data_IF_557218930800
#
_entry.id   IF_557218930800
#
_cell.length_a   1.000
_cell.length_b   1.000
_cell.length_c   1.000
_cell.angle_alpha   90.00
_cell.angle_beta   90.00
_cell.angle_gamma   90.00
#
_symmetry.space_group_name_H-M   'P 1'
#
loop_
_entity.id
_entity.type
_entity.pdbx_description
1 polymer ?
#
# COMPACT_ATOMS: atom_id res chain seq x y z
N UNK A 1 8.33 -26.71 16.74
CA UNK A 1 8.47 -25.55 16.59
C UNK A 1 9.99 -25.09 15.43
N UNK A 2 9.40 -24.75 14.16
CA UNK A 2 10.52 -24.33 13.20
C UNK A 2 10.82 -22.42 13.52
N UNK A 3 12.04 -22.21 14.36
CA UNK A 3 12.53 -21.01 14.33
C UNK A 3 13.28 -20.17 13.22
N UNK A 4 12.44 -19.30 13.16
CA UNK A 4 12.89 -18.65 11.54
C UNK A 4 13.58 -17.25 11.86
N UNK A 5 15.00 -17.31 11.57
CA UNK A 5 15.92 -16.57 11.77
C UNK A 5 15.24 -14.98 10.75
N UNK A 6 14.91 -14.12 11.00
CA UNK A 6 14.90 -12.74 9.64
C UNK A 6 15.42 -11.55 10.31
N UNK A 7 16.59 -11.36 9.50
CA UNK A 7 17.72 -10.63 9.44
C UNK A 7 16.74 -9.18 8.74
N UNK A 8 17.18 -7.58 9.61
CA UNK A 8 16.76 -6.75 8.26
C UNK A 8 18.10 -6.52 7.53
N UNK A 9 18.09 -5.99 6.43
CA UNK A 9 18.94 -5.32 5.55
C UNK A 9 18.79 -3.92 4.91
N UNK A 10 20.33 -3.13 5.16
CA UNK A 10 20.32 -1.72 4.35
C UNK A 10 19.67 -2.02 2.86
N UNK A 11 20.04 -2.85 2.13
CA UNK A 11 20.30 -2.75 0.97
C UNK A 11 19.28 -3.92 0.44
N UNK A 12 19.21 -4.08 -0.84
CA UNK A 12 18.40 -5.30 -1.45
C UNK A 12 18.84 -6.76 -1.62
N UNK A 13 17.86 -7.30 -0.47
CA UNK A 13 16.58 -7.73 0.05
C UNK A 13 16.35 -6.95 1.55
N UNK A 14 15.12 -6.41 1.25
CA UNK A 14 14.72 -5.94 2.98
C UNK A 14 14.69 -6.89 4.00
N UNK A 15 14.99 -8.27 4.00
CA UNK A 15 14.36 -8.97 4.30
C UNK A 15 15.12 -10.50 4.22
N UNK A 16 16.04 -10.93 5.08
CA UNK A 16 16.70 -12.70 4.49
C UNK A 16 16.60 -13.54 5.81
N UNK A 17 16.14 -14.32 4.91
CA UNK A 17 16.17 -15.99 6.08
C UNK A 17 16.81 -17.18 5.42
N UNK A 18 16.55 -18.59 5.89
CA UNK A 18 17.59 -19.39 5.71
C UNK A 18 17.24 -20.11 4.30
N UNK A 19 16.05 -20.07 4.36
CA UNK A 19 16.22 -20.69 2.55
C UNK A 19 15.65 -19.57 1.75
N UNK A 20 15.65 -18.19 1.70
CA UNK A 20 15.07 -17.16 0.79
C UNK A 20 15.11 -15.75 1.30
N UNK A 21 14.32 -14.66 0.65
CA UNK A 21 14.29 -13.30 0.96
C UNK A 21 12.83 -12.86 0.82
N UNK A 22 12.52 -11.86 1.72
CA UNK A 22 11.42 -11.29 0.79
C UNK A 22 11.79 -9.94 0.74
N UNK A 23 11.38 -9.09 -0.46
CA UNK A 23 11.79 -7.76 -0.98
C UNK A 23 10.27 -7.03 -0.67
N UNK A 24 10.16 -6.07 -0.01
CA UNK A 24 9.04 -4.98 -0.06
C UNK A 24 8.99 -3.95 -0.31
N UNK A 25 7.48 -3.37 -1.35
CA UNK A 25 7.53 -1.96 -2.10
C UNK A 25 6.04 -1.62 -1.93
N UNK A 26 6.00 -0.62 -2.22
CA UNK A 26 4.49 0.03 -2.33
C UNK A 26 4.43 0.48 -3.30
N UNK A 27 3.30 0.28 -4.04
CA UNK A 27 2.36 0.89 -4.98
C UNK A 27 1.33 1.63 -5.04
N UNK A 28 0.99 2.75 -6.10
CA UNK A 28 0.00 3.46 -5.46
C UNK A 28 -0.80 3.51 -7.28
N UNK A 29 -1.90 3.98 -6.32
CA UNK A 29 -3.32 4.05 -7.37
C UNK A 29 -3.05 5.59 -7.95
N UNK A 30 -2.20 6.20 -7.53
CA UNK A 30 -2.21 7.45 -7.63
C UNK A 30 -0.72 8.04 -9.05
N UNK A 31 -1.05 8.75 -9.85
CA UNK A 31 -0.28 9.80 -10.89
C UNK A 31 0.86 9.55 -10.20
N UNK A 32 2.00 9.19 -11.13
CA UNK A 32 3.28 8.97 -10.84
C UNK A 32 3.90 10.08 -11.72
N UNK A 33 5.17 11.10 -11.12
CA UNK A 33 5.82 11.91 -11.88
C UNK A 33 7.33 12.28 -11.43
N UNK A 34 8.30 12.83 -12.07
CA UNK A 34 9.92 12.30 -11.49
C UNK A 34 9.88 12.63 -10.42
N UNK A 35 9.29 13.43 -9.48
CA UNK A 35 9.28 13.34 -8.11
C UNK A 35 8.26 11.91 -7.14
N UNK A 36 8.19 11.28 -8.06
CA UNK A 36 7.14 9.89 -7.08
C UNK A 36 5.91 10.73 -7.48
N UNK A 37 4.84 9.47 -6.57
CA UNK A 37 3.72 9.28 -6.57
C UNK A 37 3.19 10.91 -6.01
N UNK A 38 2.16 11.50 -6.81
CA UNK A 38 1.32 12.47 -6.70
C UNK A 38 0.82 12.73 -5.43
N UNK A 39 0.16 11.67 -5.16
CA UNK A 39 -0.67 11.03 -3.56
C UNK A 39 0.78 11.14 -2.51
N UNK A 40 1.65 10.69 -2.59
CA UNK A 40 2.82 11.08 -1.39
C UNK A 40 3.18 12.16 -1.36
N UNK A 41 2.74 13.23 -2.92
CA UNK A 41 3.65 14.54 -2.25
C UNK A 41 2.14 15.34 -1.69
N UNK A 42 1.07 14.88 -1.82
CA UNK A 42 0.03 15.65 -1.28
C UNK A 42 -0.15 15.10 0.29
N UNK A 43 -0.06 14.19 0.84
CA UNK A 43 0.01 13.07 1.83
C UNK A 43 1.31 14.01 2.66
N UNK A 44 2.16 13.97 2.40
CA UNK A 44 3.92 14.31 2.88
C UNK A 44 3.01 16.36 3.32
N UNK A 45 2.42 17.26 2.52
CA UNK A 45 1.97 18.36 2.47
C UNK A 45 0.61 18.64 3.72
N UNK A 46 -0.38 17.77 3.60
CA UNK A 46 -0.93 17.56 4.48
C UNK A 46 -0.65 16.92 5.80
N UNK A 47 0.25 16.21 6.10
CA UNK A 47 0.78 15.84 7.65
C UNK A 47 1.17 17.07 7.88
N UNK A 48 2.15 17.97 7.01
CA UNK A 48 2.92 18.90 7.76
C UNK A 48 2.06 20.04 8.23
N UNK A 49 1.01 20.49 7.22
CA UNK A 49 0.15 21.26 7.60
C UNK A 49 -1.20 20.85 8.67
N UNK A 50 -1.53 19.68 9.01
CA UNK A 50 -1.90 19.05 9.60
C UNK A 50 -1.45 19.36 11.37
N UNK A 51 -0.23 18.97 11.21
CA UNK A 51 0.59 19.57 12.25
C UNK A 51 1.00 20.77 12.84
N UNK A 52 1.07 21.43 11.97
CA UNK A 52 1.27 23.05 12.16
C UNK A 52 -0.45 23.28 12.89
N UNK A 53 -1.52 23.00 11.84
CA UNK A 53 -2.69 23.18 12.90
C UNK A 53 -2.91 22.55 14.31
N UNK A 54 -2.19 21.70 14.28
CA UNK A 54 -2.48 20.90 16.14
C UNK A 54 -1.89 21.51 16.92
N UNK A 55 -0.38 22.30 16.38
CA UNK A 55 0.74 22.81 17.06
C UNK A 55 -0.62 24.24 17.65
N UNK A 56 -1.02 25.26 16.82
CA UNK A 56 -1.89 26.16 16.91
C UNK A 56 -2.77 25.82 18.02
N UNK A 57 -3.67 25.06 17.84
CA UNK A 57 -4.63 24.66 18.52
C UNK A 57 -4.46 24.16 20.27
N UNK A 58 -3.17 23.49 19.92
CA UNK A 58 -2.93 23.34 21.47
C UNK A 58 -2.73 24.86 21.84
N UNK A 59 -1.69 25.75 21.43
CA UNK A 59 -1.12 26.85 22.23
C UNK A 59 -2.59 27.52 22.01
N UNK A 60 -3.45 27.38 21.54
CA UNK A 60 -4.80 27.87 21.55
C UNK A 60 -5.42 27.50 22.64
N UNK A 61 -5.51 25.92 23.06
CA UNK A 61 -6.09 25.89 24.14
C UNK A 61 -5.26 26.25 25.86
N UNK A 62 -4.15 26.41 25.72
CA UNK A 62 -3.43 26.59 26.75
C UNK A 62 -3.58 28.29 26.91
N UNK A 63 -3.72 29.07 26.02
CA UNK A 63 -4.10 30.48 26.00
C UNK A 63 -5.33 30.67 27.20
N UNK A 64 -6.64 29.88 25.99
CA UNK A 64 -7.73 30.75 26.50
C UNK A 64 -8.28 29.87 28.24
N UNK A 65 -8.68 30.17 28.39
CA UNK A 65 -9.71 29.58 30.11
C UNK A 65 -10.84 29.31 29.63
N UNK A 66 -10.51 27.65 29.30
CA UNK A 66 -11.69 27.40 28.99
C UNK A 66 -12.69 26.73 30.18
N UNK A 67 -14.22 26.98 30.37
CA UNK A 67 -14.42 26.34 31.44
C UNK A 67 -14.85 24.88 31.77
N UNK A 68 -14.60 24.57 32.94
CA UNK A 68 -14.21 23.34 33.03
C UNK A 68 -15.64 22.29 32.66
N UNK A 69 -15.02 20.86 32.52
CA UNK A 69 -15.90 19.76 31.64
C UNK A 69 -16.01 20.17 30.10
N UNK A 70 -15.23 21.43 29.23
CA UNK A 70 -15.19 21.42 28.10
C UNK A 70 -14.12 20.33 27.42
N UNK A 71 -14.81 19.89 25.89
CA UNK A 71 -14.37 19.19 24.92
C UNK A 71 -14.65 19.88 23.53
N UNK A 72 -12.92 20.13 23.35
CA UNK A 72 -12.70 20.87 21.76
C UNK A 72 -12.65 19.64 20.91
N UNK A 73 -13.20 19.95 19.71
CA UNK A 73 -12.16 18.76 18.75
C UNK A 73 -12.24 19.26 17.50
N UNK A 74 -10.75 19.23 16.62
CA UNK A 74 -11.26 19.96 15.44
C UNK A 74 -10.45 18.34 14.55
N UNK A 75 -11.05 18.73 13.02
CA UNK A 75 -10.45 17.38 12.22
C UNK A 75 -9.67 18.45 11.08
N UNK A 76 -9.15 17.30 10.21
CA UNK A 76 -8.34 18.19 9.10
C UNK A 76 -8.59 16.96 8.40
N UNK A 77 -8.88 17.21 7.43
CA UNK A 77 -9.06 16.00 6.17
C UNK A 77 -8.24 16.56 4.84
N UNK A 78 -7.66 15.80 3.94
CA UNK A 78 -7.33 15.41 2.80
C UNK A 78 -8.33 14.19 1.98
N UNK A 79 -8.71 15.00 0.80
CA UNK A 79 -9.68 14.19 0.11
C UNK A 79 -8.94 13.98 -1.47
N UNK A 80 -8.34 13.24 -1.56
CA UNK A 80 -7.92 12.81 -3.32
C UNK A 80 -8.50 11.45 -3.76
N UNK A 81 -8.90 12.44 -5.02
CA UNK A 81 -9.59 11.52 -5.85
C UNK A 81 -9.25 11.12 -7.41
N UNK A 82 -7.75 12.03 -7.04
CA UNK A 82 -7.17 11.24 -8.68
C UNK A 82 -6.74 10.21 -8.61
N UNK A 83 -7.48 9.31 -8.32
CA UNK A 83 -7.02 7.55 -8.12
C UNK A 83 -7.44 6.39 -9.54
N UNK A 84 -6.59 5.98 -10.24
CA UNK A 84 -7.32 5.14 -10.76
C UNK A 84 -6.57 3.74 -11.38
N UNK A 85 -7.15 2.93 -11.66
CA UNK A 85 -6.88 1.36 -11.80
C UNK A 85 -5.61 1.58 -12.69
N UNK A 86 -6.01 2.50 -13.78
CA UNK A 86 -4.16 1.98 -14.86
C UNK A 86 -2.72 2.86 -14.23
N UNK A 87 -3.41 3.88 -13.07
CA UNK A 87 -2.11 4.28 -12.45
C UNK A 87 -1.51 3.35 -11.56
N UNK A 88 -2.46 2.31 -11.13
CA UNK A 88 -2.29 1.22 -10.24
C UNK A 88 -1.16 0.40 -10.50
N UNK A 89 -1.85 -0.13 -11.80
CA UNK A 89 -1.51 -1.06 -13.27
C UNK A 89 0.35 -0.84 -13.15
N UNK A 90 0.54 0.81 -13.38
CA UNK A 90 1.81 1.18 -13.58
C UNK A 90 2.48 1.19 -12.87
N UNK A 91 1.83 1.96 -11.93
CA UNK A 91 2.83 1.80 -10.46
C UNK A 91 3.68 0.67 -10.61
N UNK A 92 2.48 -0.26 -9.79
CA UNK A 92 2.89 -1.84 -9.80
C UNK A 92 3.98 -2.43 -10.67
N UNK A 93 3.67 -2.15 -12.46
CA UNK A 93 4.56 -2.94 -13.25
C UNK A 93 6.33 -2.26 -13.12
N UNK A 94 6.02 -0.87 -12.91
CA UNK A 94 7.12 -0.26 -12.60
C UNK A 94 8.07 -0.29 -11.38
N UNK A 95 7.38 -0.54 -10.01
CA UNK A 95 7.67 -0.87 -9.13
C UNK A 95 8.55 -2.22 -9.43
N UNK A 96 7.80 -3.35 -9.58
CA UNK A 96 8.16 -4.61 -9.85
C UNK A 96 9.14 -4.88 -10.48
N UNK A 97 9.66 -3.71 -12.10
CA UNK A 97 10.42 -4.43 -12.63
C UNK A 97 11.52 -3.46 -12.01
N UNK A 98 11.82 -2.79 -11.01
CA UNK A 98 12.97 -1.82 -10.73
C UNK A 98 13.54 -2.89 -9.87
N UNK A 99 12.68 -3.65 -8.84
CA UNK A 99 12.85 -4.63 -8.16
C UNK A 99 13.77 -5.80 -8.53
N UNK A 100 12.90 -6.48 -9.44
CA UNK A 100 13.57 -7.66 -10.61
C UNK A 100 14.88 -7.18 -10.96
N UNK A 101 15.18 -6.08 -11.40
CA UNK A 101 16.74 -5.48 -11.98
C UNK A 101 17.29 -6.01 -10.42
N UNK A 102 16.99 -5.40 -9.27
CA UNK A 102 17.84 -5.61 -7.71
C UNK A 102 18.36 -6.64 -7.87
N UNK A 103 17.21 -7.77 -7.92
CA UNK A 103 17.27 -9.06 -7.56
C UNK A 103 18.16 -9.82 -8.70
N UNK A 104 18.30 -9.15 -9.83
CA UNK A 104 19.25 -9.96 -10.98
C UNK A 104 20.59 -9.38 -10.42
N UNK A 105 20.71 -8.61 -9.70
CA UNK A 105 22.43 -7.97 -9.18
C UNK A 105 22.29 -8.67 -7.72
N UNK A 106 21.19 -9.00 -7.20
CA UNK A 106 21.35 -10.26 -5.77
C UNK A 106 21.92 -11.53 -6.44
N UNK A 107 22.86 -12.03 -6.41
CA UNK A 107 23.47 -13.43 -6.85
C UNK A 107 22.59 -14.69 -5.62
N UNK A 108 21.33 -14.66 -5.84
CA UNK A 108 20.62 -15.13 -5.01
C UNK A 108 20.66 -16.57 -5.23
N UNK A 109 21.62 -17.01 -6.26
CA UNK A 109 21.29 -18.52 -6.09
C UNK A 109 20.72 -19.59 -5.13
N UNK A 110 19.45 -20.27 -5.56
CA UNK A 110 18.80 -21.15 -5.07
C UNK A 110 18.03 -20.83 -3.81
N UNK A 111 17.57 -19.38 -3.29
CA UNK A 111 17.04 -18.79 -2.77
C UNK A 111 15.23 -18.84 -3.18
N UNK A 112 14.40 -19.08 -1.95
CA UNK A 112 12.88 -18.73 -2.29
C UNK A 112 12.74 -17.03 -2.33
N UNK A 113 12.29 -16.69 -3.44
CA UNK A 113 12.47 -14.96 -3.74
C UNK A 113 10.66 -14.97 -2.93
N UNK A 114 10.47 -13.78 -2.51
CA UNK A 114 9.48 -13.37 -2.39
C UNK A 114 9.01 -11.81 -2.41
N UNK A 115 8.19 -11.24 -3.03
CA UNK A 115 7.88 -9.69 -3.25
C UNK A 115 6.74 -9.63 -2.55
N UNK A 116 7.00 -8.88 -1.22
CA UNK A 116 5.70 -8.26 -0.62
C UNK A 116 5.21 -7.21 -1.26
N UNK A 117 4.42 -6.70 -1.47
CA UNK A 117 3.35 -5.46 -2.23
C UNK A 117 2.47 -4.91 -1.72
N UNK A 118 2.70 -3.79 -1.15
CA UNK A 118 1.62 -3.10 -0.55
C UNK A 118 0.96 -1.86 -1.09
N UNK A 119 -0.25 -2.20 -1.06
CA UNK A 119 -1.05 -0.62 -1.55
C UNK A 119 -1.86 -0.29 -1.08
N UNK A 120 -1.74 0.60 -0.08
CA UNK A 120 -2.27 1.67 1.11
C UNK A 120 -3.07 2.32 0.47
N UNK A 121 -2.83 3.43 0.09
CA UNK A 121 -3.49 4.47 -0.89
C UNK A 121 -4.60 4.54 -1.26
N UNK A 122 -5.89 4.18 -1.72
CA UNK A 122 -7.11 4.02 -1.90
C UNK A 122 -7.91 2.44 -2.05
N UNK A 123 -9.38 2.03 -1.86
CA UNK A 123 -9.24 1.12 -2.08
C UNK A 123 -9.51 0.64 -3.31
N UNK A 124 -9.19 -0.53 -3.98
CA UNK A 124 -9.11 -0.98 -5.01
C UNK A 124 -11.03 -1.73 -5.31
N UNK A 125 -11.47 -2.50 -6.02
CA UNK A 125 -12.72 -3.10 -6.01
C UNK A 125 -13.36 -3.59 -7.63
N UNK A 126 -13.95 -4.32 -7.60
CA UNK A 126 -14.61 -5.01 -8.90
C UNK A 126 -15.48 -4.30 -9.59
N UNK A 127 -15.70 -3.22 -10.51
CA UNK A 127 -16.38 -2.73 -11.08
C UNK A 127 -18.09 -3.54 -11.05
N UNK A 128 -19.05 -2.37 -11.07
CA UNK A 128 -20.43 -3.09 -11.08
C UNK A 128 -20.86 -4.26 -10.27
N UNK A 129 -20.38 -4.26 -8.86
CA UNK A 129 -20.95 -5.65 -8.21
C UNK A 129 -21.30 -4.83 -6.95
N UNK A 130 -22.59 -5.72 -6.65
CA UNK A 130 -23.38 -5.35 -4.94
C UNK A 130 -23.60 -6.52 -4.38
N UNK A 131 -23.50 -7.08 -3.24
CA UNK A 131 -22.47 -5.93 -2.44
C UNK A 131 -21.01 -5.24 -3.20
N UNK A 132 -20.37 -4.58 -2.87
CA UNK A 132 -19.27 -4.09 -3.63
C UNK A 132 -18.19 -5.36 -3.12
N UNK A 133 -17.49 -5.67 -3.98
CA UNK A 133 -16.30 -7.09 -4.12
C UNK A 133 -15.01 -6.26 -3.91
N UNK A 134 -14.53 -6.40 -3.13
CA UNK A 134 -13.10 -5.80 -2.92
C UNK A 134 -11.90 -6.15 -3.93
N UNK A 135 -11.15 -5.68 -4.52
CA UNK A 135 -10.09 -6.14 -5.49
C UNK A 135 -9.28 -7.21 -4.81
N UNK A 136 -9.15 -8.38 -5.14
CA UNK A 136 -7.66 -8.87 -5.25
C UNK A 136 -7.04 -9.41 -6.45
N UNK A 137 -5.56 -9.78 -6.03
CA UNK A 137 -4.80 -9.97 -6.89
C UNK A 137 -5.48 -11.31 -7.72
N UNK A 138 -5.89 -11.72 -7.16
CA UNK A 138 -6.62 -13.13 -7.97
C UNK A 138 -7.11 -12.82 -9.07
N UNK A 139 -8.03 -11.89 -9.24
CA UNK A 139 -9.08 -11.45 -10.21
C UNK A 139 -8.14 -10.57 -11.19
N UNK A 140 -7.21 -10.39 -11.05
CA UNK A 140 -6.66 -9.11 -12.05
C UNK A 140 -5.93 -10.28 -13.29
N UNK A 141 -6.06 -10.07 -14.32
CA UNK A 141 -5.30 -11.19 -15.64
C UNK A 141 -4.44 -10.32 -15.79
N UNK A 142 -4.22 -8.92 -16.13
CA UNK A 142 -3.53 -8.20 -16.68
C UNK A 142 -1.76 -8.36 -15.64
N UNK A 143 -2.15 -8.05 -14.20
CA UNK A 143 -0.87 -8.12 -13.43
C UNK A 143 -0.49 -9.52 -13.10
N UNK A 144 -1.46 -10.58 -13.01
CA UNK A 144 -1.13 -11.69 -12.89
C UNK A 144 -0.06 -12.66 -14.52
N UNK A 145 -0.35 -12.23 -15.51
CA UNK A 145 0.57 -12.65 -16.62
C UNK A 145 1.63 -11.71 -17.22
N UNK A 146 1.56 -10.21 -16.27
CA UNK A 146 3.12 -9.66 -16.16
C UNK A 146 3.48 -10.80 -15.23
N UNK A 147 3.32 -10.67 -13.83
CA UNK A 147 4.15 -11.83 -12.81
C UNK A 147 4.77 -12.47 -13.52
N UNK A 148 4.05 -13.41 -13.97
CA UNK A 148 4.11 -14.66 -14.63
C UNK A 148 5.26 -14.90 -15.27
N UNK A 149 6.03 -13.71 -16.21
CA UNK A 149 6.81 -13.44 -17.02
C UNK A 149 8.37 -13.83 -15.97
N UNK A 150 7.79 -13.40 -14.90
CA UNK A 150 9.43 -13.56 -13.77
C UNK A 150 9.26 -15.29 -13.35
N UNK A 151 8.34 -15.85 -12.98
CA UNK A 151 8.61 -17.12 -13.00
C UNK A 151 9.97 -18.00 -12.43
N UNK A 152 10.66 -17.54 -13.61
CA UNK A 152 12.67 -18.19 -12.89
C UNK A 152 12.97 -17.34 -11.77
N UNK A 153 12.39 -16.24 -11.20
CA UNK A 153 13.46 -15.44 -10.90
C UNK A 153 12.98 -15.31 -9.39
N UNK A 154 11.25 -15.59 -9.52
CA UNK A 154 10.69 -15.02 -8.29
C UNK A 154 9.71 -16.36 -8.12
N UNK A 155 9.47 -16.83 -6.62
CA UNK A 155 9.25 -17.75 -5.93
C UNK A 155 7.04 -17.27 -6.05
N UNK A 156 7.39 -16.21 -5.22
CA UNK A 156 5.88 -15.56 -4.70
C UNK A 156 5.68 -14.47 -4.54
N UNK A 157 4.41 -13.79 -4.97
CA UNK A 157 3.93 -12.77 -5.34
C UNK A 157 3.08 -12.44 -3.58
N UNK A 158 2.98 -11.76 -2.65
CA UNK A 158 2.27 -11.31 -1.96
C UNK A 158 1.82 -9.84 -2.17
N UNK A 159 0.44 -9.50 -1.86
CA UNK A 159 -0.47 -8.51 -2.30
C UNK A 159 -1.01 -7.96 -0.72
N UNK A 160 -0.94 -7.03 -0.60
CA UNK A 160 -2.14 -6.50 0.81
C UNK A 160 -2.39 -5.16 0.22
N UNK A 161 -3.87 -4.99 0.82
CA UNK A 161 -4.30 -3.49 0.83
C UNK A 161 -4.83 -2.96 2.58
N UNK A 162 -3.73 -3.54 3.09
CA UNK A 162 -3.93 -3.39 4.33
C UNK A 162 -4.98 -3.97 5.75
N UNK A 163 -5.66 -4.72 4.67
CA UNK A 163 -7.00 -5.31 5.53
C UNK A 163 -6.96 -6.43 5.15
N UNK A 164 -6.10 -6.96 3.80
CA UNK A 164 -6.32 -8.22 3.39
C UNK A 164 -4.59 -8.45 2.27
N UNK A 165 -4.93 -10.16 2.33
CA UNK A 165 -3.09 -10.26 2.10
C UNK A 165 -3.68 -11.84 1.25
N UNK A 166 -3.06 -11.48 -0.19
CA UNK A 166 -3.19 -12.91 -1.31
C UNK A 166 -1.95 -13.13 -1.81
N UNK A 167 -1.50 -14.41 -1.05
CA UNK A 167 -0.17 -15.12 -1.14
C UNK A 167 -0.47 -16.03 -2.35
N UNK A 168 0.39 -15.42 -3.84
CA UNK A 168 0.36 -16.15 -4.78
C UNK A 168 1.87 -16.80 -5.15
N UNK A 169 1.86 -18.26 -5.21
CA UNK A 169 2.35 -18.84 -5.84
C UNK A 169 2.82 -18.98 -7.28
N UNK A 170 3.63 -18.29 -8.19
CA UNK A 170 3.78 -17.52 -9.43
C UNK A 170 3.80 -18.79 -10.31
N UNK A 171 4.12 -20.01 -9.84
CA UNK A 171 3.97 -21.14 -10.47
C UNK A 171 2.66 -21.81 -11.38
N UNK A 172 2.01 -21.26 -10.25
CA UNK A 172 0.10 -21.92 -10.28
C UNK A 172 -0.79 -20.39 -11.27
N UNK A 173 -0.47 -19.52 -11.26
CA UNK A 173 -0.87 -18.12 -12.61
C UNK A 173 -1.43 -18.96 -13.31
N UNK A 174 -0.85 -19.24 -14.13
CA UNK A 174 -1.63 -20.11 -15.28
C UNK A 174 -3.14 -20.94 -15.07
N UNK A 175 -3.35 -21.36 -13.82
CA UNK A 175 -4.52 -22.08 -13.50
C UNK A 175 -5.46 -21.37 -12.74
N UNK A 176 -4.85 -19.82 -11.99
CA UNK A 176 -5.73 -18.94 -12.08
C UNK A 176 -6.41 -18.04 -12.86
N UNK A 177 -5.71 -17.63 -13.77
CA UNK A 177 -6.23 -17.01 -14.98
C UNK A 177 -7.23 -17.67 -15.82
N UNK A 178 -7.09 -19.17 -15.86
CA UNK A 178 -8.12 -19.73 -16.48
C UNK A 178 -9.59 -19.92 -15.74
N UNK A 179 -9.30 -19.55 -14.17
CA UNK A 179 -10.67 -19.51 -13.59
C UNK A 179 -11.37 -18.20 -13.67
N UNK A 180 -10.25 -17.03 -14.13
CA UNK A 180 -10.79 -15.31 -14.04
C UNK A 180 -12.49 -15.23 -14.91
N UNK A 181 -13.08 -14.85 -14.21
CA UNK A 181 -14.16 -14.47 -15.02
C UNK A 181 -13.85 -13.23 -16.28
N UNK A 182 -14.08 -13.51 -17.60
CA UNK A 182 -13.93 -12.60 -18.62
C UNK A 182 -14.71 -11.20 -18.31
N UNK A 183 -14.38 -10.38 -18.55
CA UNK A 183 -14.79 -9.28 -18.73
C UNK A 183 -14.67 -8.04 -16.98
N UNK A 184 -13.73 -8.48 -15.73
CA UNK A 184 -13.94 -8.27 -14.83
C UNK A 184 -13.03 -6.92 -15.33
N UNK A 185 -13.67 -5.82 -14.85
CA UNK A 185 -13.11 -4.38 -14.21
C UNK A 185 -12.80 -4.15 -13.20
N UNK A 186 -11.64 -3.14 -12.75
CA UNK A 186 -11.82 -2.76 -11.26
C UNK A 186 -12.03 -1.05 -11.64
N UNK A 187 -12.55 -0.83 -10.14
CA UNK A 187 -12.64 0.61 -9.79
C UNK A 187 -11.55 0.78 -8.74
N UNK A 188 -11.18 2.38 -8.65
CA UNK A 188 -10.58 3.05 -7.24
C UNK A 188 -11.25 4.10 -7.05
N UNK A 189 -11.44 3.85 -5.27
CA UNK A 189 -12.04 4.97 -4.32
C UNK A 189 -11.21 6.23 -4.32
N UNK A 190 -11.66 7.04 -3.55
CA UNK A 190 -11.13 8.20 -3.28
C UNK A 190 -10.44 8.04 -1.87
N UNK A 191 -8.80 8.37 -1.62
CA UNK A 191 -8.50 8.31 -0.31
C UNK A 191 -8.77 9.38 0.31
N UNK A 192 -8.81 9.30 1.69
CA UNK A 192 -9.30 9.94 3.07
C UNK A 192 -8.42 10.14 3.70
N UNK A 193 -7.59 10.72 4.30
CA UNK A 193 -6.98 11.06 5.49
C UNK A 193 -7.76 11.85 6.46
N UNK A 194 -7.88 11.52 7.71
CA UNK A 194 -8.40 12.66 8.81
C UNK A 194 -7.65 12.14 10.02
N UNK A 195 -6.77 13.72 10.44
CA UNK A 195 -6.22 13.76 11.68
C UNK A 195 -7.30 14.69 12.52
N UNK A 196 -7.71 13.63 13.84
CA UNK A 196 -7.87 14.62 15.02
C UNK A 196 -7.65 14.51 15.91
N UNK A 197 -7.84 15.82 16.26
CA UNK A 197 -7.50 15.95 17.68
C UNK A 197 -8.14 16.77 18.72
N UNK A 198 -8.51 16.04 19.37
CA UNK A 198 -9.30 16.17 20.93
C UNK A 198 -8.28 16.37 22.24
N UNK A 199 -9.18 17.66 22.82
CA UNK A 199 -9.03 18.29 23.86
C UNK A 199 -10.17 18.42 24.82
N UNK A 200 -9.46 17.94 26.04
CA UNK A 200 -10.53 17.49 27.52
C UNK A 200 -10.11 18.17 28.43
N UNK A 201 -10.92 19.37 28.91
CA UNK A 201 -10.66 19.65 30.52
C UNK A 201 -12.37 18.80 31.30
N UNK A 202 -11.63 18.19 32.30
CA UNK A 202 -12.17 17.26 33.02
C UNK A 202 -11.75 17.71 34.47
N UNK A 203 -12.42 18.89 35.43
CA UNK A 203 -12.37 18.73 36.81
C UNK A 203 -13.38 17.45 37.27
N UNK A 204 -11.93 16.89 38.12
CA UNK A 204 -12.50 15.39 38.68
C UNK A 204 -13.01 15.63 39.96
#
# INVERSE_FOLDING_TARGET
>A
MIQIHISESLDFPDFIFDSGFIEHFQVYSARETSKGSCFKQEESNYKRTADKACKESQEQWEREEFKPNTIMTKSYDLIYDENSYEYFVNSFKRNFKKHIESLKKYNAQNKNGLFLIEHTNAMLFVEGTYPVVPYRLFFDKDVLEYVYQFKDLLKYVVYTDGNRVDVIKISVIPKIIQRIPQGVKFKVGRTCLTTLQCFIDLQL
#
